data_IF_098396056802
#
_entry.id   IF_098396056802
#
_cell.length_a   1.000
_cell.length_b   1.000
_cell.length_c   1.000
_cell.angle_alpha   90.00
_cell.angle_beta   90.00
_cell.angle_gamma   90.00
#
_symmetry.space_group_name_H-M   'P 1'
#
loop_
_entity.id
_entity.type
_entity.pdbx_description
1 polymer ?
#
# COMPACT_ATOMS: atom_id res chain seq x y z
N UNK A 1 -7.09 28.05 4.74
CA UNK A 1 -6.39 27.18 4.56
C UNK A 1 -6.17 26.38 3.15
N UNK A 2 -5.31 26.83 1.92
CA UNK A 2 -5.14 25.82 0.95
C UNK A 2 -5.56 24.42 0.82
N UNK A 3 -6.25 23.63 -0.62
CA UNK A 3 -6.61 22.06 -0.31
C UNK A 3 -5.71 21.81 0.09
N UNK A 4 -4.53 22.05 -0.78
CA UNK A 4 -2.92 21.23 -0.58
C UNK A 4 -2.17 21.33 1.18
N UNK A 5 -2.78 22.45 1.57
CA UNK A 5 -2.54 22.55 2.98
C UNK A 5 -3.24 21.29 3.83
N UNK A 6 -4.35 21.13 3.73
CA UNK A 6 -5.23 20.16 4.33
C UNK A 6 -5.00 18.84 4.04
N UNK A 7 -4.83 18.83 2.77
CA UNK A 7 -4.37 17.38 2.26
C UNK A 7 -3.10 16.68 3.07
N UNK A 8 -2.09 17.54 3.15
CA UNK A 8 -0.71 17.09 3.99
C UNK A 8 -0.50 16.83 5.17
N UNK A 9 -1.51 17.67 5.68
CA UNK A 9 -1.69 17.55 7.39
C UNK A 9 -2.75 16.52 7.31
N UNK A 10 -4.07 16.19 6.39
CA UNK A 10 -4.68 14.54 6.53
C UNK A 10 -3.83 13.82 6.14
N UNK A 11 -3.22 13.53 5.23
CA UNK A 11 -2.12 12.66 4.70
C UNK A 11 -1.05 12.49 5.90
N UNK A 12 -0.57 13.76 6.36
CA UNK A 12 0.66 13.10 7.58
C UNK A 12 0.07 12.42 8.64
N UNK A 13 -1.08 12.82 9.44
CA UNK A 13 -1.61 12.71 10.94
C UNK A 13 -2.34 11.41 10.10
N UNK A 14 -2.62 10.33 9.36
CA UNK A 14 -2.76 9.87 9.13
C UNK A 14 -2.02 8.59 9.23
N UNK A 15 -0.60 8.79 8.46
CA UNK A 15 0.46 8.40 7.97
C UNK A 15 1.05 7.89 9.80
N UNK A 16 1.40 9.05 10.31
CA UNK A 16 1.34 8.93 11.77
C UNK A 16 0.53 8.19 12.54
N UNK A 17 -0.67 8.16 12.62
CA UNK A 17 -1.47 7.52 13.38
C UNK A 17 -0.89 5.74 12.87
N UNK A 18 -1.05 5.37 11.77
CA UNK A 18 -1.26 4.09 11.24
C UNK A 18 0.33 3.59 11.30
N UNK A 19 1.25 4.17 11.61
CA UNK A 19 2.75 4.00 12.16
C UNK A 19 2.66 3.48 13.81
N UNK A 20 1.86 4.89 14.25
CA UNK A 20 1.98 4.09 15.33
C UNK A 20 1.16 2.81 15.92
N UNK A 21 0.13 2.58 15.55
CA UNK A 21 -0.78 1.67 15.29
C UNK A 21 -0.27 0.18 14.85
N UNK A 22 0.91 0.44 13.86
CA UNK A 22 1.69 -0.70 13.32
C UNK A 22 2.65 -0.96 14.11
N UNK A 23 3.41 -0.08 15.07
CA UNK A 23 4.33 -0.10 15.67
C UNK A 23 3.75 -0.75 17.12
N UNK A 24 3.07 -0.12 17.32
CA UNK A 24 2.38 -0.49 19.27
C UNK A 24 1.41 -2.20 19.36
N UNK A 25 0.78 -2.03 17.95
CA UNK A 25 -0.37 -3.33 18.30
C UNK A 25 0.23 -4.41 17.49
N UNK A 26 -0.13 -3.90 15.88
CA UNK A 26 0.12 -5.04 14.73
C UNK A 26 1.45 -5.44 14.48
N UNK A 27 2.56 -4.51 14.71
CA UNK A 27 3.71 -5.70 14.84
C UNK A 27 3.98 -6.58 15.86
N UNK A 28 3.56 -5.89 16.76
CA UNK A 28 3.78 -7.16 18.33
C UNK A 28 3.16 -8.51 17.84
N UNK A 29 1.60 -8.14 17.89
CA UNK A 29 0.70 -9.36 17.14
C UNK A 29 1.11 -10.30 16.15
N UNK A 30 1.51 -9.55 15.16
CA UNK A 30 2.09 -10.37 13.93
C UNK A 30 3.51 -10.82 14.14
N UNK A 31 4.00 -11.01 15.45
CA UNK A 31 5.29 -11.74 15.63
C UNK A 31 5.09 -12.77 15.97
N UNK A 32 4.03 -12.83 16.71
CA UNK A 32 2.97 -14.50 17.25
C UNK A 32 2.72 -15.29 15.93
N UNK A 33 2.39 -14.78 14.49
CA UNK A 33 2.18 -15.62 13.81
C UNK A 33 3.28 -16.66 12.71
N UNK A 34 2.31 -17.20 12.25
CA UNK A 34 3.20 -17.92 11.20
C UNK A 34 3.90 -17.30 10.01
N UNK A 35 4.87 -16.80 9.53
CA UNK A 35 5.34 -16.13 8.41
C UNK A 35 4.35 -15.46 7.20
N UNK A 36 4.02 -16.81 7.00
CA UNK A 36 3.03 -17.13 6.23
C UNK A 36 1.54 -16.20 6.29
N UNK A 37 1.20 -16.49 7.63
CA UNK A 37 -0.43 -15.62 8.01
C UNK A 37 0.30 -14.11 7.91
N UNK A 38 1.30 -14.00 8.75
CA UNK A 38 1.68 -12.23 9.02
C UNK A 38 1.56 -11.76 7.75
N UNK A 39 2.51 -12.41 6.85
CA UNK A 39 2.17 -11.62 5.52
C UNK A 39 1.13 -11.36 4.49
N UNK A 40 0.31 -12.43 4.96
CA UNK A 40 -0.87 -12.69 4.03
C UNK A 40 -1.69 -11.60 4.90
N UNK A 41 -1.52 -11.44 6.19
CA UNK A 41 -2.50 -10.41 6.81
C UNK A 41 -2.21 -8.50 6.11
N UNK A 42 -0.64 -8.79 6.17
CA UNK A 42 -0.28 -7.46 5.32
C UNK A 42 -0.98 -7.38 3.84
N UNK A 43 -1.15 -8.14 3.05
CA UNK A 43 -1.26 -7.54 2.04
C UNK A 43 -2.51 -7.59 1.62
N UNK A 44 -3.83 -8.09 2.69
CA UNK A 44 -4.84 -7.99 2.05
C UNK A 44 -5.55 -6.82 2.33
N UNK A 45 -5.03 -5.51 2.89
CA UNK A 45 -5.51 -4.31 2.48
C UNK A 45 -4.76 -4.04 0.71
N UNK A 46 -3.97 -4.52 0.13
CA UNK A 46 -3.67 -4.21 -1.14
C UNK A 46 -4.39 -5.28 -2.16
N UNK A 47 -4.65 -6.01 -1.91
CA UNK A 47 -5.97 -6.73 -2.18
C UNK A 47 -7.26 -5.61 -3.03
N UNK A 48 -7.49 -4.79 -1.79
CA UNK A 48 -8.30 -3.86 -2.04
C UNK A 48 -8.09 -2.47 -2.82
N UNK A 49 -6.57 -2.69 -3.67
CA UNK A 49 -6.67 -1.34 -4.35
C UNK A 49 -6.85 -1.09 -6.28
N UNK A 50 -8.22 -1.50 -6.08
CA UNK A 50 -9.00 -1.67 -7.04
C UNK A 50 -9.74 -0.84 -6.86
N UNK A 51 -9.44 -0.04 -5.81
CA UNK A 51 -10.50 1.22 -5.42
C UNK A 51 -10.16 2.50 -6.31
N UNK A 52 -8.53 2.19 -6.46
CA UNK A 52 -7.86 3.42 -7.58
C UNK A 52 -8.80 3.61 -8.73
N UNK A 53 -9.06 2.67 -9.69
CA UNK A 53 -9.98 2.49 -10.41
C UNK A 53 -10.99 3.68 -10.24
N UNK A 54 -11.32 4.22 -9.15
CA UNK A 54 -12.19 5.71 -8.89
C UNK A 54 -11.26 7.05 -9.55
N UNK A 55 -10.18 7.11 -9.65
CA UNK A 55 -9.52 8.29 -10.13
C UNK A 55 -10.07 8.33 -11.51
N UNK A 56 -10.49 7.06 -12.80
CA UNK A 56 -10.74 7.73 -13.91
C UNK A 56 -12.43 7.66 -14.22
N UNK A 57 -12.89 7.34 -12.91
CA UNK A 57 -14.48 7.45 -12.64
C UNK A 57 -14.82 9.16 -12.85
N UNK A 58 -15.88 9.63 -14.33
CA UNK A 58 -15.82 10.84 -14.19
C UNK A 58 -16.68 11.72 -12.90
N UNK A 59 -17.42 10.99 -11.94
CA UNK A 59 -18.42 11.61 -10.88
C UNK A 59 -17.41 11.89 -9.41
N UNK A 60 -16.24 10.94 -9.57
CA UNK A 60 -15.52 10.43 -8.22
C UNK A 60 -14.19 11.88 -8.43
N UNK A 61 -14.01 12.54 -9.37
CA UNK A 61 -12.99 13.52 -9.23
C UNK A 61 -13.57 14.85 -9.69
N UNK A 62 -13.26 15.84 -9.15
CA UNK A 62 -13.34 17.40 -10.11
C UNK A 62 -12.34 17.73 -11.57
N UNK A 63 -13.79 17.64 -12.24
CA UNK A 63 -12.64 18.13 -13.73
C UNK A 63 -11.71 18.69 -13.61
N UNK A 64 -10.60 18.00 -14.75
CA UNK A 64 -9.50 18.42 -14.63
C UNK A 64 -7.84 17.95 -14.06
N UNK A 65 -8.65 16.38 -13.90
CA UNK A 65 -7.41 15.34 -13.11
C UNK A 65 -6.54 15.20 -13.80
N UNK A 66 -4.98 15.48 -13.84
CA UNK A 66 -4.10 15.21 -15.22
C UNK A 66 -4.21 13.56 -15.25
N UNK A 67 -4.65 13.63 -16.83
CA UNK A 67 -4.95 11.99 -17.23
C UNK A 67 -3.25 11.30 -17.04
N UNK A 68 -2.41 11.99 -16.84
CA UNK A 68 -1.06 11.09 -16.49
C UNK A 68 -1.28 10.51 -15.20
N UNK A 69 -1.89 11.47 -14.08
CA UNK A 69 -2.14 10.82 -12.54
C UNK A 69 -3.06 9.73 -12.46
N UNK A 70 -4.15 10.05 -13.03
CA UNK A 70 -5.42 9.17 -13.08
C UNK A 70 -5.17 7.70 -13.67
N UNK A 71 -4.81 7.67 -15.04
CA UNK A 71 -4.17 6.26 -15.74
C UNK A 71 -3.54 5.55 -15.00
N UNK A 72 -1.72 6.63 -14.62
CA UNK A 72 -1.05 5.81 -13.77
C UNK A 72 -1.15 5.07 -12.47
N UNK A 73 -1.75 5.58 -11.71
CA UNK A 73 -2.59 5.33 -10.29
C UNK A 73 -3.11 4.64 -10.57
N UNK A 74 -4.80 4.40 -11.36
CA UNK A 74 -5.42 3.50 -11.37
C UNK A 74 -4.85 2.15 -11.78
N UNK A 75 -4.17 2.49 -13.12
CA UNK A 75 -3.89 0.80 -13.33
C UNK A 75 -2.33 0.26 -12.49
N UNK A 76 -1.31 1.08 -11.88
CA UNK A 76 -0.62 0.61 -11.26
C UNK A 76 -1.43 -0.42 -9.92
N UNK A 77 -2.68 0.82 -9.53
CA UNK A 77 -2.98 0.43 -8.02
C UNK A 77 -4.07 -1.03 -8.55
N UNK A 78 -4.34 -1.01 -10.06
CA UNK A 78 -5.02 -2.49 -10.07
C UNK A 78 -4.09 -3.72 -9.95
N UNK A 79 -2.88 -3.46 -11.11
CA UNK A 79 -1.84 -4.22 -11.07
C UNK A 79 -1.77 -4.60 -9.43
N UNK A 80 -1.28 -4.09 -9.23
CA UNK A 80 -0.76 -4.24 -7.58
C UNK A 80 -1.70 -4.88 -6.89
N UNK A 81 -3.11 -4.84 -6.61
CA UNK A 81 -4.19 -5.23 -6.54
C UNK A 81 -4.22 -6.94 -6.84
N UNK A 82 -4.09 -6.89 -8.17
CA UNK A 82 -3.95 -8.65 -8.49
C UNK A 82 -2.48 -9.23 -8.33
N UNK A 83 -1.68 -8.94 -8.15
CA UNK A 83 -0.51 -8.94 -7.67
C UNK A 83 -0.68 -9.48 -6.12
N UNK A 84 -1.16 -8.31 -4.86
CA UNK A 84 -1.47 -8.98 -3.79
C UNK A 84 -2.34 -10.06 -3.71
N UNK A 85 -3.06 -10.39 -4.62
CA UNK A 85 -4.23 -11.82 -4.69
C UNK A 85 -4.01 -12.71 -5.12
N UNK A 86 -2.72 -12.74 -5.75
CA UNK A 86 -2.05 -13.80 -6.43
C UNK A 86 -1.03 -14.41 -5.39
N UNK A 87 -0.35 -13.17 -4.72
CA UNK A 87 0.53 -13.53 -3.39
C UNK A 87 -0.03 -14.08 -2.46
N UNK A 88 -1.50 -13.94 -1.49
CA UNK A 88 -2.08 -14.45 -1.29
C UNK A 88 -2.56 -15.85 -0.71
N UNK A 89 -2.80 -16.11 -2.31
CA UNK A 89 -3.18 -17.69 -3.18
C UNK A 89 -2.05 -18.16 -2.74
N UNK A 90 -0.80 -17.73 -3.53
CA UNK A 90 0.13 -18.33 -3.15
C UNK A 90 0.77 -18.85 -1.93
N UNK A 91 0.64 -17.90 -1.10
CA UNK A 91 0.94 -18.11 0.73
C UNK A 91 -0.10 -19.31 1.43
N UNK A 92 -1.11 -19.02 1.12
CA UNK A 92 -2.43 -20.02 1.36
C UNK A 92 -2.01 -21.36 1.29
N UNK A 93 -1.35 -21.82 -0.35
CA UNK A 93 -1.36 -23.42 -0.59
C UNK A 93 -0.38 -23.22 -0.78
N UNK A 94 0.77 -22.66 0.29
CA UNK A 94 2.19 -22.87 0.81
C UNK A 94 3.35 -23.02 -0.80
N UNK A 95 3.10 -22.57 -2.30
CA UNK A 95 3.56 -22.40 -3.43
C UNK A 95 5.09 -21.65 -2.92
N UNK A 96 5.74 -22.88 -3.85
CA UNK A 96 7.45 -22.08 -4.35
C UNK A 96 7.26 -20.94 -4.79
N UNK A 97 6.02 -20.08 -5.85
CA UNK A 97 5.90 -18.74 -5.87
C UNK A 97 5.76 -17.94 -4.83
N UNK A 98 5.47 -18.13 -3.78
CA UNK A 98 4.82 -17.30 -2.64
C UNK A 98 5.84 -15.79 -2.60
N UNK A 99 7.10 -16.27 -2.13
CA UNK A 99 8.34 -15.36 -1.37
C UNK A 99 8.69 -14.53 -2.91
N UNK A 100 9.06 -15.09 -4.05
CA UNK A 100 9.19 -14.34 -5.28
C UNK A 100 7.44 -13.45 -5.59
N UNK A 101 6.30 -13.75 -5.63
CA UNK A 101 5.31 -12.91 -5.80
C UNK A 101 5.39 -11.79 -4.39
N UNK A 102 5.70 -12.17 -3.37
CA UNK A 102 5.00 -11.29 -2.25
C UNK A 102 6.57 -9.96 -2.71
N UNK A 103 7.83 -10.17 -2.76
CA UNK A 103 8.80 -9.42 -3.43
C UNK A 103 8.23 -8.39 -4.67
N UNK A 104 7.63 -9.51 -5.72
CA UNK A 104 7.29 -8.08 -6.91
C UNK A 104 6.33 -7.27 -5.95
N UNK A 105 5.00 -7.95 -5.83
CA UNK A 105 3.92 -6.96 -4.91
C UNK A 105 4.75 -5.70 -4.34
N UNK A 106 5.38 -6.50 -3.88
CA UNK A 106 6.02 -4.85 -2.73
C UNK A 106 6.83 -4.10 -3.26
N UNK A 107 7.78 -4.59 -4.18
CA UNK A 107 8.18 -3.38 -5.12
C UNK A 107 7.47 -2.67 -6.12
N UNK A 108 6.83 -3.22 -7.18
CA UNK A 108 5.76 -2.50 -8.49
C UNK A 108 5.08 -1.40 -7.16
N UNK A 109 3.98 -2.36 -6.00
CA UNK A 109 3.09 -1.14 -5.70
C UNK A 109 3.77 -0.45 -4.84
N UNK A 110 4.53 -0.22 -4.58
CA UNK A 110 6.01 0.86 -3.80
C UNK A 110 6.45 1.52 -4.79
N UNK A 111 6.50 1.37 -6.02
CA UNK A 111 7.17 2.29 -6.96
C UNK A 111 5.90 3.06 -7.66
N UNK A 112 4.47 2.15 -7.55
CA UNK A 112 3.61 3.09 -7.79
C UNK A 112 3.01 4.03 -7.04
N UNK A 113 2.96 3.80 -6.10
CA UNK A 113 2.72 4.76 -4.73
C UNK A 113 3.97 6.31 -5.03
N UNK A 114 4.64 5.71 -4.83
CA UNK A 114 6.00 7.19 -5.32
C UNK A 114 5.60 8.06 -6.25
N UNK A 115 5.20 7.15 -7.81
CA UNK A 115 4.82 7.45 -8.86
C UNK A 115 3.19 8.66 -8.63
N UNK A 116 2.60 8.05 -7.49
CA UNK A 116 1.32 8.40 -7.59
C UNK A 116 1.58 9.92 -6.66
N UNK A 117 2.22 9.74 -5.54
CA UNK A 117 2.68 10.87 -4.27
C UNK A 117 3.60 12.04 -5.15
N UNK A 118 4.32 11.44 -6.07
CA UNK A 118 5.37 12.70 -6.85
C UNK A 118 4.25 14.03 -7.73
N UNK A 119 3.08 13.37 -7.82
CA UNK A 119 2.18 14.29 -9.29
C UNK A 119 1.55 15.22 -7.90
N UNK A 120 2.26 15.95 -7.23
CA UNK A 120 0.83 17.26 -6.37
C UNK A 120 0.06 18.16 -7.03
N UNK A 121 0.04 17.65 -8.37
CA UNK A 121 -0.79 18.90 -9.54
C UNK A 121 -2.35 18.15 -9.09
N UNK A 122 -1.95 16.82 -8.94
CA UNK A 122 -3.10 16.29 -9.02
C UNK A 122 -4.18 16.62 -7.58
N UNK A 123 -3.66 16.80 -6.58
CA UNK A 123 -4.11 17.52 -5.59
C UNK A 123 -5.26 18.15 -5.33
N UNK A 124 -5.91 19.43 -6.23
CA UNK A 124 -6.74 20.24 -6.44
C UNK A 124 -7.87 19.85 -7.24
N UNK A 125 -7.65 18.54 -7.61
CA UNK A 125 -8.74 17.77 -8.91
C UNK A 125 -9.80 16.49 -7.72
N UNK A 126 -8.96 16.06 -7.08
CA UNK A 126 -9.90 15.12 -6.07
C UNK A 126 -11.04 15.56 -5.45
N UNK A 127 -11.84 14.88 -5.68
CA UNK A 127 -13.21 14.75 -5.13
C UNK A 127 -13.46 14.27 -4.34
N UNK A 128 -14.58 13.01 -3.96
CA UNK A 128 -14.46 12.03 -3.59
C UNK A 128 -13.21 11.15 -3.20
N UNK A 129 -12.48 10.82 -4.67
CA UNK A 129 -11.07 10.51 -4.42
C UNK A 129 -10.35 11.04 -3.20
N UNK A 130 -10.51 12.09 -2.35
CA UNK A 130 -9.53 12.58 -1.59
C UNK A 130 -9.34 11.62 -0.67
N UNK A 131 -10.01 10.86 -0.27
CA UNK A 131 -10.04 10.12 1.19
C UNK A 131 -8.90 8.51 1.06
N UNK A 132 -8.51 8.66 -0.73
CA UNK A 132 -7.79 7.28 -1.26
C UNK A 132 -6.41 7.93 -0.39
N UNK A 133 -5.69 8.97 -1.32
CA UNK A 133 -4.50 9.30 -0.81
C UNK A 133 -4.79 9.53 0.57
N UNK A 134 -5.23 10.62 1.09
CA UNK A 134 -5.05 11.24 2.05
C UNK A 134 -5.55 9.77 3.61
N UNK A 135 -6.14 9.03 3.02
CA UNK A 135 -6.47 7.96 4.44
C UNK A 135 -5.87 6.87 4.37
N UNK A 136 -6.45 5.99 2.87
CA UNK A 136 -5.95 4.78 1.72
C UNK A 136 -4.76 4.58 1.79
N UNK A 137 -3.55 5.35 1.32
CA UNK A 137 -2.44 5.71 0.87
C UNK A 137 -1.72 5.27 2.39
N UNK A 138 -1.81 5.91 3.28
CA UNK A 138 -1.22 5.94 4.42
C UNK A 138 -1.03 4.37 5.25
N UNK A 139 -2.22 3.70 4.80
CA UNK A 139 -2.00 2.36 5.44
C UNK A 139 -1.47 1.52 4.70
N UNK A 140 -1.49 1.77 3.03
CA UNK A 140 -0.56 0.84 2.11
C UNK A 140 0.74 1.27 1.92
N UNK A 141 1.38 2.45 2.57
CA UNK A 141 2.97 2.74 2.64
C UNK A 141 3.19 2.00 4.08
N UNK A 142 2.47 1.70 5.23
CA UNK A 142 2.80 1.36 6.44
C UNK A 142 2.78 -0.38 5.82
N UNK A 143 1.94 -0.64 5.61
CA UNK A 143 2.23 -2.41 5.41
C UNK A 143 3.36 -2.65 4.74
N UNK A 144 3.05 -1.71 2.94
CA UNK A 144 4.57 -1.96 2.73
C UNK A 144 6.21 -2.08 2.94
N UNK A 145 6.03 -1.19 3.88
CA UNK A 145 7.12 -0.72 4.94
C UNK A 145 7.28 -2.25 6.13
N UNK A 146 6.08 -2.64 6.54
CA UNK A 146 6.24 -4.01 7.69
C UNK A 146 6.68 -5.09 6.45
N UNK A 147 5.95 -5.47 5.34
CA UNK A 147 6.26 -6.50 4.52
C UNK A 147 7.64 -6.43 4.21
N UNK A 148 8.23 -5.17 3.88
CA UNK A 148 9.50 -5.39 3.31
C UNK A 148 10.89 -5.24 4.68
N UNK A 149 10.13 -4.87 6.03
CA UNK A 149 10.83 -5.33 7.19
C UNK A 149 10.95 -7.21 7.36
N UNK A 150 10.00 -7.46 7.01
CA UNK A 150 9.56 -9.05 7.30
C UNK A 150 10.29 -9.55 6.55
N UNK A 151 10.47 -9.61 4.82
CA UNK A 151 11.36 -10.07 4.14
C UNK A 151 12.70 -9.67 4.55
N UNK A 152 13.52 -8.47 4.22
CA UNK A 152 14.69 -9.03 4.95
C UNK A 152 15.04 -9.36 6.44
N UNK A 153 13.93 -9.61 7.19
CA UNK A 153 14.39 -10.38 8.32
C UNK A 153 14.88 -12.07 8.06
N UNK A 154 13.69 -12.25 7.11
CA UNK A 154 13.49 -13.74 6.67
C UNK A 154 15.11 -14.19 5.68
N UNK A 155 15.82 -12.80 5.52
CA UNK A 155 17.41 -12.86 4.05
C UNK A 155 18.31 -12.82 5.32
N UNK A 156 18.26 -12.71 6.20
CA UNK A 156 19.71 -12.02 7.24
C UNK A 156 19.86 -13.50 8.17
N UNK A 157 20.81 -13.50 8.21
CA UNK A 157 22.28 -14.87 8.79
C UNK A 157 21.03 -15.28 9.93
N UNK A 158 20.94 -16.33 10.17
CA UNK A 158 20.38 -17.04 11.17
C UNK A 158 20.95 -16.92 12.18
N UNK A 159 21.64 -15.70 13.39
CA UNK A 159 22.37 -15.95 14.23
C UNK A 159 22.16 -17.14 15.03
N UNK A 160 23.32 -17.91 14.95
CA UNK A 160 23.20 -19.43 15.60
C UNK A 160 23.08 -19.16 17.29
N UNK A 161 22.08 -18.70 17.86
CA UNK A 161 22.30 -19.43 18.94
C UNK A 161 22.89 -20.57 19.73
N UNK A 162 23.65 -20.51 20.02
CA UNK A 162 25.04 -21.54 20.86
C UNK A 162 24.25 -21.91 21.85
#
# INVERSE_FOLDING_TARGET
MTPTVIFLLQFAMSLFVFALIAAWYVAPWLARLSAAAALSILLLPHAFRHIGMSFIVPNLNNGGLPEAFATSASYGDLLSAFLAIAALFALRWRSMAALPLVWGFNILGTVDLVNALRQAEAINYFGPTWFIPTFFVPVLLVTHVMIFARLLKAVGPKTASA
#
